data_IF_161545907954
#
_entry.id   IF_161545907954
#
_cell.length_a   1.000
_cell.length_b   1.000
_cell.length_c   1.000
_cell.angle_alpha   90.00
_cell.angle_beta   90.00
_cell.angle_gamma   90.00
#
_symmetry.space_group_name_H-M   'P 1'
#
loop_
_entity.id
_entity.type
_entity.pdbx_description
1 polymer ?
#
# COMPACT_ATOMS: atom_id res chain seq x y z
N UNK A 1 23.13 11.11 22.29
CA UNK A 1 23.87 11.45 21.08
C UNK A 1 22.37 11.50 19.89
N UNK A 2 21.90 12.63 19.41
CA UNK A 2 20.75 13.15 19.04
C UNK A 2 21.07 12.65 17.48
N UNK A 3 20.40 11.57 16.96
CA UNK A 3 20.21 10.85 16.05
C UNK A 3 19.59 11.98 14.54
N UNK A 4 20.49 12.46 13.72
CA UNK A 4 19.91 13.23 12.83
C UNK A 4 19.31 12.60 12.08
N UNK A 5 17.66 13.90 12.31
CA UNK A 5 16.82 13.91 11.36
C UNK A 5 16.86 13.30 10.00
N UNK A 6 16.45 12.30 9.33
CA UNK A 6 17.33 11.97 8.13
C UNK A 6 16.93 12.93 6.94
N UNK A 7 18.11 13.43 6.25
CA UNK A 7 18.32 14.45 5.70
C UNK A 7 17.59 14.21 4.12
N UNK A 8 16.19 14.42 3.88
CA UNK A 8 15.55 14.08 2.57
C UNK A 8 16.17 14.75 1.87
N UNK A 9 16.48 14.07 0.67
CA UNK A 9 17.86 14.91 -0.62
C UNK A 9 16.50 15.90 -1.23
N UNK A 10 15.40 15.75 -1.20
CA UNK A 10 14.26 17.14 -2.13
C UNK A 10 14.44 18.26 -2.14
N UNK A 11 15.44 18.71 -1.48
CA UNK A 11 15.65 19.86 -1.07
C UNK A 11 15.69 20.73 -2.64
N UNK A 12 16.08 20.30 -3.46
CA UNK A 12 16.20 21.02 -4.61
C UNK A 12 14.87 21.08 -5.16
N UNK A 13 13.85 22.41 -4.99
CA UNK A 13 12.70 22.56 -5.46
C UNK A 13 12.04 22.59 -6.29
N UNK A 14 13.07 23.71 -7.06
CA UNK A 14 12.74 23.57 -8.82
C UNK A 14 12.82 22.25 -9.55
N UNK A 15 14.03 21.85 -9.39
CA UNK A 15 14.54 20.50 -10.32
C UNK A 15 13.10 19.07 -9.93
N UNK A 16 12.78 19.55 -8.79
CA UNK A 16 11.67 18.21 -8.55
C UNK A 16 10.66 18.52 -8.85
N UNK A 17 10.20 19.69 -9.00
CA UNK A 17 8.33 20.47 -9.86
C UNK A 17 8.52 19.92 -11.45
N UNK A 18 9.61 20.21 -12.27
CA UNK A 18 9.68 19.73 -13.55
C UNK A 18 9.85 18.18 -13.64
N UNK A 19 10.96 17.42 -12.96
CA UNK A 19 10.26 16.07 -12.97
C UNK A 19 9.58 15.21 -12.41
N UNK A 20 8.48 15.95 -11.65
CA UNK A 20 7.28 15.45 -11.12
C UNK A 20 6.02 16.40 -11.95
N UNK A 21 6.32 17.30 -13.06
CA UNK A 21 5.23 17.51 -13.68
C UNK A 21 5.31 16.54 -15.26
N UNK A 22 6.95 16.10 -15.46
CA UNK A 22 7.06 15.12 -16.79
C UNK A 22 6.03 14.16 -16.07
N UNK A 23 6.32 13.35 -14.72
CA UNK A 23 5.75 12.22 -14.72
C UNK A 23 4.14 12.68 -14.61
N UNK A 24 3.97 12.90 -14.32
CA UNK A 24 2.79 13.47 -14.33
C UNK A 24 1.95 12.91 -15.78
N UNK A 25 2.56 14.02 -16.57
CA UNK A 25 1.95 14.00 -18.22
C UNK A 25 2.09 12.73 -18.73
N UNK A 26 3.15 12.08 -17.94
CA UNK A 26 3.77 9.99 -18.80
C UNK A 26 2.78 9.40 -18.44
N UNK A 27 2.49 9.62 -17.16
CA UNK A 27 1.44 8.30 -16.21
C UNK A 27 0.34 8.58 -15.56
N UNK A 28 -0.27 9.85 -15.80
CA UNK A 28 -1.81 9.84 -14.68
C UNK A 28 -2.63 9.95 -15.61
N UNK A 29 -3.47 8.95 -15.66
CA UNK A 29 -5.22 9.49 -16.52
C UNK A 29 -5.66 9.30 -15.48
N UNK A 30 -6.22 10.12 -14.82
CA UNK A 30 -7.67 10.33 -13.89
C UNK A 30 -9.11 9.81 -14.18
N UNK A 31 -9.29 9.85 -15.21
CA UNK A 31 -10.37 9.11 -15.55
C UNK A 31 -10.10 7.12 -15.73
N UNK A 32 -9.49 6.59 -15.63
CA UNK A 32 -8.45 5.20 -15.79
C UNK A 32 -8.66 4.39 -13.83
N UNK A 33 -10.02 3.96 -13.05
CA UNK A 33 -9.27 3.44 -11.42
C UNK A 33 -8.69 2.89 -11.94
N UNK A 34 -7.45 1.90 -12.67
CA UNK A 34 -6.03 1.40 -12.67
C UNK A 34 -5.33 2.02 -13.29
N UNK A 35 -5.35 3.18 -13.05
CA UNK A 35 -4.61 3.80 -13.90
C UNK A 35 -3.66 4.87 -12.49
N UNK A 36 -2.20 5.70 -12.76
CA UNK A 36 -1.82 6.03 -11.47
C UNK A 36 -2.11 7.48 -11.30
N UNK A 37 -2.62 8.13 -9.85
CA UNK A 37 -2.94 8.95 -9.77
C UNK A 37 -2.02 10.28 -9.44
N UNK A 38 -2.07 11.36 -9.30
CA UNK A 38 -0.94 12.10 -9.02
C UNK A 38 -0.58 12.27 -7.70
N UNK A 39 -0.82 11.90 -6.52
CA UNK A 39 -0.70 11.31 -5.50
C UNK A 39 0.41 10.01 -4.89
N UNK A 40 0.17 9.13 -5.91
CA UNK A 40 0.64 7.77 -6.00
C UNK A 40 2.38 7.95 -6.66
N UNK A 41 2.64 9.09 -7.69
CA UNK A 41 3.36 9.24 -8.15
C UNK A 41 4.50 10.70 -7.65
N UNK A 42 4.11 11.28 -6.52
CA UNK A 42 4.44 11.74 -5.78
C UNK A 42 4.79 11.07 -4.23
N UNK A 43 4.25 10.04 -4.29
CA UNK A 43 5.11 8.82 -3.33
C UNK A 43 5.88 8.10 -3.43
N UNK A 44 5.98 7.66 -4.50
CA UNK A 44 7.09 6.99 -5.51
C UNK A 44 8.22 7.43 -6.23
N UNK A 45 7.88 8.80 -6.29
CA UNK A 45 9.34 9.72 -6.06
C UNK A 45 9.80 9.92 -4.84
N UNK A 46 9.19 9.99 -3.60
CA UNK A 46 9.66 10.53 -2.44
C UNK A 46 10.19 8.87 -1.76
N UNK A 47 9.69 8.20 -1.71
CA UNK A 47 9.88 6.64 -1.55
C UNK A 47 11.40 6.19 -1.94
N UNK A 48 11.65 6.76 -3.88
CA UNK A 48 12.94 6.59 -4.55
C UNK A 48 13.94 7.64 -4.02
N UNK A 49 13.89 8.48 -3.07
CA UNK A 49 14.83 9.38 -2.78
C UNK A 49 14.81 10.65 -3.79
N UNK A 50 13.87 11.14 -4.40
CA UNK A 50 13.42 12.14 -5.55
C UNK A 50 14.59 11.59 -6.71
N UNK A 51 14.74 10.18 -6.96
CA UNK A 51 15.38 10.17 -7.73
C UNK A 51 15.37 9.54 -8.96
N UNK A 52 15.33 10.43 -10.07
CA UNK A 52 14.62 10.17 -11.17
C UNK A 52 14.22 8.85 -12.14
N UNK A 53 15.73 8.13 -12.14
CA UNK A 53 15.86 7.04 -12.75
C UNK A 53 14.92 5.49 -12.22
N UNK A 54 14.94 5.73 -10.94
CA UNK A 54 14.74 4.94 -10.19
C UNK A 54 12.93 5.03 -10.22
N UNK A 55 12.69 6.10 -10.06
CA UNK A 55 11.32 6.36 -9.83
C UNK A 55 10.53 6.27 -11.25
N UNK A 56 11.17 6.62 -12.59
CA UNK A 56 10.50 6.33 -13.69
C UNK A 56 10.44 4.44 -13.69
N UNK A 57 11.36 3.95 -13.66
CA UNK A 57 11.28 2.58 -13.39
C UNK A 57 10.08 1.63 -12.82
N UNK A 58 10.35 2.44 -11.38
CA UNK A 58 9.07 1.70 -10.25
C UNK A 58 7.74 2.47 -11.05
N UNK A 59 7.69 3.66 -11.66
CA UNK A 59 6.51 3.89 -12.20
C UNK A 59 6.07 3.20 -13.75
N UNK A 60 7.09 3.00 -14.35
CA UNK A 60 6.78 1.90 -15.17
C UNK A 60 6.13 0.31 -15.12
N UNK A 61 7.03 -0.09 -14.38
CA UNK A 61 6.54 -1.48 -13.31
C UNK A 61 4.95 -1.02 -12.95
N UNK A 62 4.77 -0.23 -12.24
CA UNK A 62 3.44 -0.15 -11.13
C UNK A 62 2.64 -0.35 -12.65
N UNK A 63 3.03 0.65 -13.34
CA UNK A 63 1.53 0.42 -14.58
C UNK A 63 1.30 -1.14 -15.45
N UNK A 64 2.54 -1.19 -15.72
CA UNK A 64 2.05 -3.08 -16.14
C UNK A 64 1.90 -3.94 -15.02
N UNK A 65 1.89 -3.64 -13.52
CA UNK A 65 1.45 -4.53 -12.61
C UNK A 65 -0.31 -3.88 -12.17
N UNK A 66 -0.38 -3.16 -12.77
CA UNK A 66 -1.96 -2.14 -12.67
C UNK A 66 -2.85 -3.24 -13.62
N UNK A 67 -2.22 -3.18 -15.13
CA UNK A 67 -2.90 -3.76 -16.13
C UNK A 67 -3.20 -4.82 -15.61
N UNK A 68 -2.13 -5.96 -15.07
CA UNK A 68 -1.80 -7.45 -14.97
C UNK A 68 -3.38 -7.95 -13.46
N UNK A 69 -2.67 -6.78 -13.45
CA UNK A 69 -4.26 -6.80 -11.66
C UNK A 69 -5.71 -6.53 -12.47
N UNK A 70 -5.72 -5.98 -13.49
CA UNK A 70 -7.20 -5.28 -14.00
C UNK A 70 -7.73 -6.73 -14.85
N UNK A 71 -6.33 -7.29 -15.38
CA UNK A 71 -7.00 -8.42 -16.03
C UNK A 71 -7.05 -9.97 -15.02
N UNK A 72 -6.50 -10.17 -14.50
CA UNK A 72 -7.11 -11.09 -13.62
C UNK A 72 -8.37 -10.79 -12.80
N UNK A 73 -8.71 -9.53 -12.52
CA UNK A 73 -9.82 -9.69 -11.47
C UNK A 73 -10.89 -9.83 -12.77
N UNK A 74 -11.11 -9.60 -13.57
CA UNK A 74 -11.77 -9.66 -15.25
C UNK A 74 -11.95 -10.93 -15.12
N UNK A 75 -10.96 -12.00 -15.33
CA UNK A 75 -10.74 -13.15 -15.61
C UNK A 75 -11.62 -13.85 -14.21
N UNK A 76 -11.22 -13.45 -13.09
CA UNK A 76 -11.60 -14.19 -11.70
C UNK A 76 -13.19 -13.83 -11.45
N UNK A 77 -13.63 -12.66 -12.04
CA UNK A 77 -15.10 -12.04 -12.16
C UNK A 77 -15.89 -12.83 -13.51
N UNK A 78 -15.30 -13.44 -14.37
CA UNK A 78 -16.14 -14.83 -15.27
C UNK A 78 -15.99 -16.01 -15.15
N UNK A 79 -14.85 -16.05 -14.07
CA UNK A 79 -14.64 -17.76 -13.40
C UNK A 79 -15.98 -17.71 -12.49
N UNK A 80 -16.16 -16.42 -12.09
CA UNK A 80 -17.38 -16.83 -10.44
C UNK A 80 -18.79 -16.97 -11.27
N UNK A 81 -18.84 -16.01 -12.34
CA UNK A 81 -20.15 -16.03 -13.21
C UNK A 81 -20.48 -17.28 -14.38
N UNK A 82 -19.39 -18.20 -14.62
CA UNK A 82 -19.45 -19.07 -15.35
C UNK A 82 -19.73 -20.47 -14.08
N UNK A 83 -19.13 -20.69 -13.05
CA UNK A 83 -19.70 -21.55 -11.87
C UNK A 83 -21.50 -21.28 -11.91
N UNK A 84 -21.49 -19.78 -11.46
CA UNK A 84 -22.87 -19.67 -11.08
C UNK A 84 -23.96 -20.12 -12.85
N UNK A 85 -23.32 -20.29 -13.26
CA UNK A 85 -24.32 -20.39 -14.73
C UNK A 85 -24.36 -22.07 -15.51
N UNK A 86 -23.59 -22.99 -15.03
CA UNK A 86 -23.53 -23.97 -15.28
C UNK A 86 -22.97 -24.38 -16.74
N UNK A 87 -22.20 -23.78 -17.43
CA UNK A 87 -21.90 -23.38 -18.87
C UNK A 87 -20.42 -23.51 -18.92
N UNK A 88 -19.91 -24.81 -18.47
CA UNK A 88 -18.51 -25.22 -18.30
C UNK A 88 -18.19 -25.10 -20.01
N UNK A 89 -17.44 -24.07 -20.38
CA UNK A 89 -16.74 -23.87 -21.44
C UNK A 89 -15.32 -22.72 -21.38
N UNK A 90 -14.37 -22.60 -20.35
CA UNK A 90 -12.74 -22.20 -21.21
C UNK A 90 -12.42 -22.68 -20.23
N UNK A 91 -10.97 -23.66 -20.60
CA UNK A 91 -9.98 -24.13 -20.08
C UNK A 91 -9.09 -22.66 -19.75
N UNK A 92 -9.00 -22.55 -18.37
CA UNK A 92 -7.98 -21.62 -18.28
C UNK A 92 -6.84 -22.59 -17.08
N UNK A 93 -5.59 -22.95 -17.83
CA UNK A 93 -4.76 -24.18 -16.59
C UNK A 93 -5.08 -23.62 -15.33
N UNK A 94 -4.93 -22.25 -14.99
CA UNK A 94 -4.96 -21.73 -13.48
C UNK A 94 -6.25 -22.04 -12.63
N UNK A 95 -6.14 -22.67 -11.77
CA UNK A 95 -7.42 -22.24 -10.59
C UNK A 95 -7.60 -21.03 -9.59
N UNK A 96 -8.56 -21.10 -9.79
CA UNK A 96 -9.16 -19.87 -9.03
C UNK A 96 -8.01 -19.01 -7.49
N UNK A 97 -8.17 -20.24 -7.55
CA UNK A 97 -6.96 -19.82 -6.20
C UNK A 97 -5.09 -19.19 -6.81
N UNK A 98 -4.91 -20.18 -7.60
CA UNK A 98 -3.78 -19.50 -8.29
C UNK A 98 -3.63 -18.15 -8.95
N UNK A 99 -4.84 -17.94 -9.39
CA UNK A 99 -5.49 -16.07 -9.93
C UNK A 99 -5.21 -15.33 -8.60
N UNK A 100 -6.30 -16.01 -7.99
CA UNK A 100 -5.73 -14.92 -6.17
C UNK A 100 -4.68 -14.48 -5.57
N UNK A 101 -3.95 -15.53 -5.39
CA UNK A 101 -2.49 -16.01 -5.20
C UNK A 101 -1.60 -14.79 -6.27
N UNK A 102 -2.01 -14.81 -7.64
CA UNK A 102 -1.01 -14.01 -7.96
C UNK A 102 -1.73 -12.56 -8.02
N UNK A 103 -2.92 -12.58 -7.43
CA UNK A 103 -3.41 -10.95 -7.77
C UNK A 103 -2.81 -10.25 -6.06
N UNK A 104 -2.27 -11.26 -4.83
CA UNK A 104 -2.35 -10.77 -3.78
C UNK A 104 -0.93 -10.49 -4.09
N UNK A 105 0.10 -11.20 -4.97
CA UNK A 105 1.45 -10.89 -5.28
C UNK A 105 1.88 -9.51 -5.58
N UNK A 106 0.95 -9.20 -6.30
CA UNK A 106 0.93 -8.09 -7.71
C UNK A 106 0.63 -6.76 -6.56
N UNK A 107 -0.82 -6.91 -5.80
CA UNK A 107 -0.96 -5.85 -5.39
C UNK A 107 -0.02 -5.56 -4.02
N UNK A 108 0.40 -6.87 -3.42
CA UNK A 108 1.59 -6.59 -1.95
C UNK A 108 3.04 -5.95 -2.73
N UNK A 109 3.31 -6.35 -4.02
CA UNK A 109 4.56 -6.60 -4.24
C UNK A 109 4.54 -4.76 -5.10
N UNK A 110 3.72 -4.16 -4.86
CA UNK A 110 3.48 -2.61 -5.28
C UNK A 110 3.40 -1.50 -4.08
N UNK A 111 3.47 -2.09 -2.74
CA UNK A 111 4.01 -1.86 -1.42
C UNK A 111 5.48 -1.37 -1.56
N UNK A 112 5.80 -0.63 -0.36
CA UNK A 112 6.52 -0.71 0.19
C UNK A 112 6.82 -1.94 1.08
N UNK A 113 7.77 -2.95 0.79
CA UNK A 113 8.08 -3.48 2.08
C UNK A 113 8.28 -3.22 3.62
N UNK A 114 7.71 -4.25 4.12
CA UNK A 114 7.22 -3.74 6.08
C UNK A 114 8.93 -3.03 6.79
N UNK A 115 9.65 -4.09 6.26
CA UNK A 115 11.23 -3.49 6.77
C UNK A 115 11.53 -2.42 6.38
N UNK A 116 11.20 -1.69 5.26
CA UNK A 116 11.87 -0.05 4.92
C UNK A 116 10.76 0.99 5.76
N UNK A 117 9.53 0.23 6.35
CA UNK A 117 8.34 1.62 6.55
C UNK A 117 9.26 1.69 7.88
N UNK A 118 9.87 1.95 8.52
CA UNK A 118 10.49 2.64 9.79
C UNK A 118 11.49 3.74 9.44
N UNK A 119 12.16 3.62 8.16
CA UNK A 119 13.33 4.65 7.38
C UNK A 119 11.92 5.69 6.14
N UNK A 120 10.94 5.46 6.14
CA UNK A 120 10.26 6.52 5.73
C UNK A 120 9.42 7.29 6.73
N UNK A 121 9.07 8.50 5.93
CA UNK A 121 8.94 9.49 7.22
C UNK A 121 6.99 9.32 7.00
N UNK A 122 6.22 9.51 8.40
CA UNK A 122 4.92 9.09 8.83
C UNK A 122 3.95 9.91 7.35
N UNK A 123 4.12 10.55 6.80
CA UNK A 123 3.25 11.40 5.84
C UNK A 123 3.18 10.09 4.57
N UNK A 124 4.33 9.52 4.05
CA UNK A 124 4.28 9.08 3.27
C UNK A 124 4.49 7.38 3.29
N UNK A 125 4.41 7.32 4.47
CA UNK A 125 4.27 5.37 4.93
C UNK A 125 2.64 5.30 4.62
N UNK A 126 2.50 5.26 2.78
CA UNK A 126 1.30 4.46 3.05
C UNK A 126 1.62 3.24 1.96
N UNK A 127 0.09 2.14 2.23
CA UNK A 127 -0.18 1.41 1.81
C UNK A 127 -1.42 1.18 0.97
N UNK A 128 -1.34 0.76 -0.16
CA UNK A 128 -2.31 0.26 -1.03
C UNK A 128 -2.99 -0.79 -0.89
N UNK A 129 -4.16 -1.06 -0.84
CA UNK A 129 -5.07 -2.20 -0.18
C UNK A 129 -6.33 -2.30 -1.25
N UNK A 130 -6.42 -1.52 -2.31
CA UNK A 130 -7.79 -1.22 -3.19
C UNK A 130 -7.94 -2.62 -3.67
N UNK A 131 -6.73 -3.49 -4.31
CA UNK A 131 -7.15 -4.26 -5.08
C UNK A 131 -6.58 -5.65 -4.58
N UNK A 132 -6.94 -5.81 -3.31
CA UNK A 132 -6.82 -7.17 -2.44
C UNK A 132 -8.32 -7.70 -2.64
N UNK A 133 -8.56 -8.76 -2.86
CA UNK A 133 -9.62 -9.43 -2.28
C UNK A 133 -9.66 -9.14 -0.42
N UNK A 134 -11.35 -8.92 -0.03
CA UNK A 134 -11.37 -8.92 1.49
C UNK A 134 -10.63 -9.23 2.43
N UNK A 135 -10.68 -10.59 1.79
CA UNK A 135 -9.83 -11.84 2.90
C UNK A 135 -8.50 -11.72 3.10
N UNK A 136 -7.97 -10.92 1.88
CA UNK A 136 -6.21 -10.63 1.48
C UNK A 136 -5.98 -9.80 2.33
N UNK A 137 -6.96 -8.34 1.75
CA UNK A 137 -6.65 -7.00 2.57
C UNK A 137 -6.33 -7.55 4.34
N UNK A 138 -7.49 -8.27 5.00
CA UNK A 138 -7.24 -8.61 6.67
C UNK A 138 -6.20 -9.39 6.90
N UNK A 139 -5.48 -10.72 5.78
CA UNK A 139 -4.47 -11.13 6.17
C UNK A 139 -3.10 -10.75 6.23
N UNK A 140 -3.23 -9.47 4.93
CA UNK A 140 -2.11 -8.50 4.90
C UNK A 140 -1.46 -7.52 5.97
N UNK A 141 -2.83 -6.82 6.65
CA UNK A 141 -2.68 -6.03 7.60
C UNK A 141 -2.60 -6.65 8.92
N UNK A 142 -3.21 -8.11 8.93
CA UNK A 142 -2.58 -9.06 10.25
C UNK A 142 -1.24 -8.75 10.29
N UNK A 143 -0.76 -9.36 9.01
CA UNK A 143 0.82 -9.66 9.18
C UNK A 143 1.69 -8.42 9.33
N UNK A 144 0.79 -7.57 8.94
CA UNK A 144 1.87 -5.83 8.81
C UNK A 144 1.60 -5.59 10.51
N UNK A 145 0.22 -6.38 11.19
CA UNK A 145 0.10 -5.56 12.65
C UNK A 145 1.62 -6.12 13.20
N UNK A 146 1.35 -7.47 13.13
CA UNK A 146 2.49 -8.91 13.75
C UNK A 146 4.04 -7.92 13.55
N UNK A 147 4.27 -7.79 11.95
CA UNK A 147 5.58 -7.25 11.90
C UNK A 147 5.80 -6.24 13.04
N UNK A 148 5.03 -4.99 12.69
CA UNK A 148 5.66 -3.87 13.96
C UNK A 148 5.21 -3.90 15.19
N UNK A 149 4.05 -4.58 15.89
CA UNK A 149 4.52 -5.01 17.24
C UNK A 149 5.98 -5.84 17.35
N UNK A 150 5.91 -6.43 16.81
CA UNK A 150 7.51 -7.52 17.23
C UNK A 150 9.16 -6.43 16.84
N UNK A 151 8.60 -5.80 16.08
CA UNK A 151 9.76 -4.53 16.13
C UNK A 151 10.11 -4.26 16.90
N UNK A 152 11.65 -4.32 17.65
CA UNK A 152 12.18 -3.49 18.80
C UNK A 152 12.25 -2.02 18.47
N UNK A 153 12.56 -1.46 17.31
CA UNK A 153 12.26 0.17 17.35
C UNK A 153 11.26 0.75 16.95
N UNK A 154 10.01 -0.11 16.65
CA UNK A 154 8.86 0.76 16.12
C UNK A 154 8.18 0.99 17.72
N UNK A 155 7.55 2.16 17.53
CA UNK A 155 6.84 2.90 18.86
C UNK A 155 7.41 3.18 20.19
N UNK A 156 9.00 3.16 19.78
CA UNK A 156 9.65 3.65 20.71
C UNK A 156 9.56 5.50 21.24
N UNK A 157 9.70 5.83 20.42
CA UNK A 157 9.73 7.48 20.71
C UNK A 157 8.23 8.29 20.66
N UNK A 158 7.77 7.74 19.93
CA UNK A 158 6.65 8.14 19.15
C UNK A 158 5.20 7.24 18.82
N UNK A 159 3.84 7.49 18.39
CA UNK A 159 3.27 6.36 18.02
C UNK A 159 3.57 6.28 16.39
N UNK A 160 3.53 5.01 16.09
CA UNK A 160 4.26 5.26 14.67
C UNK A 160 3.03 4.61 14.19
N UNK A 161 2.74 5.41 13.08
CA UNK A 161 1.66 5.64 12.19
C UNK A 161 1.59 5.21 10.45
N UNK A 162 0.76 3.75 9.76
CA UNK A 162 0.83 4.24 8.38
C UNK A 162 -0.74 4.23 7.48
N UNK A 163 -0.52 4.86 6.36
CA UNK A 163 -2.12 4.76 5.89
C UNK A 163 -2.17 3.57 5.42
N UNK A 164 -3.35 3.26 4.91
CA UNK A 164 -4.23 2.37 4.15
C UNK A 164 -5.06 2.80 3.31
N UNK A 165 -4.80 3.11 2.00
CA UNK A 165 -5.57 3.50 1.02
C UNK A 165 -7.11 1.75 0.88
N UNK A 166 -8.03 2.06 0.86
CA UNK A 166 -8.61 0.57 1.00
C UNK A 166 -9.29 0.73 -0.03
N UNK A 167 -9.55 2.06 -1.18
CA UNK A 167 -10.49 1.83 -2.43
C UNK A 167 -11.74 2.03 -1.53
N UNK A 168 -12.65 1.19 -2.50
CA UNK A 168 -13.96 1.56 -2.74
C UNK A 168 -14.70 0.72 -1.72
N UNK A 169 -15.76 1.04 -1.16
CA UNK A 169 -17.04 0.19 -0.19
C UNK A 169 -16.43 -1.16 -0.03
N UNK A 170 -16.10 -1.72 1.13
CA UNK A 170 -15.59 -3.61 1.23
C UNK A 170 -14.71 -3.30 2.36
N UNK A 171 -13.63 -3.28 1.73
CA UNK A 171 -12.43 -3.89 2.50
C UNK A 171 -12.17 -2.70 4.05
N UNK A 172 -12.80 -1.61 3.99
CA UNK A 172 -12.56 -0.34 4.74
C UNK A 172 -13.31 -1.40 6.25
N UNK A 173 -14.62 -1.16 5.95
CA UNK A 173 -15.60 -1.81 7.18
C UNK A 173 -15.22 -3.64 7.38
N UNK A 174 -14.69 -3.71 6.68
CA UNK A 174 -14.27 -5.05 7.86
C UNK A 174 -12.89 -4.94 8.61
N UNK A 175 -12.12 -4.44 7.89
CA UNK A 175 -10.70 -4.07 8.56
C UNK A 175 -11.05 -3.10 9.54
N UNK A 176 -12.45 -2.34 9.69
CA UNK A 176 -12.44 -1.41 11.36
C UNK A 176 -13.13 -2.53 12.33
N UNK A 177 -14.04 -3.28 11.48
CA UNK A 177 -14.38 -4.61 12.44
C UNK A 177 -13.38 -5.42 12.73
N UNK A 178 -12.22 -5.57 12.15
CA UNK A 178 -11.80 -7.00 12.74
C UNK A 178 -10.17 -6.34 13.67
N UNK A 179 -10.31 -5.12 13.86
CA UNK A 179 -8.74 -3.82 13.81
C UNK A 179 -9.48 -2.71 14.38
N UNK A 180 -10.03 -3.14 15.43
CA UNK A 180 -11.01 -1.39 15.86
C UNK A 180 -10.13 -0.67 16.78
N UNK A 181 -9.09 -1.47 17.36
CA UNK A 181 -8.03 -0.32 18.06
C UNK A 181 -6.83 0.05 17.54
N UNK A 182 -6.54 -0.60 16.48
CA UNK A 182 -4.80 0.06 15.59
C UNK A 182 -5.60 0.80 14.51
N UNK A 183 -6.99 0.55 13.95
CA UNK A 183 -7.52 0.95 12.67
C UNK A 183 -8.18 2.55 13.68
N UNK A 184 -8.15 3.47 12.76
CA UNK A 184 -8.98 4.96 12.50
C UNK A 184 -9.42 5.18 11.12
N UNK A 185 -10.52 5.65 10.93
CA UNK A 185 -11.07 6.40 9.73
C UNK A 185 -9.90 7.78 9.86
N UNK A 186 -9.49 7.95 8.38
CA UNK A 186 -8.77 9.35 8.34
C UNK A 186 -9.57 10.35 7.55
N UNK A 187 -8.56 12.22 7.31
CA UNK A 187 -9.56 12.54 6.95
C UNK A 187 -10.42 11.85 5.55
N UNK A 188 -9.56 11.34 4.70
CA UNK A 188 -10.40 10.66 3.24
C UNK A 188 -11.04 9.70 3.92
N UNK A 189 -12.32 9.58 2.87
CA UNK A 189 -13.29 7.86 2.47
C UNK A 189 -12.56 7.40 2.31
N UNK A 190 -11.61 6.94 1.71
CA UNK A 190 -10.75 5.59 1.11
C UNK A 190 -9.74 5.28 1.88
N UNK A 191 -9.25 6.21 3.26
CA UNK A 191 -7.96 5.81 3.36
C UNK A 191 -8.38 5.38 5.42
N UNK A 192 -7.84 4.72 6.15
CA UNK A 192 -7.65 4.02 7.00
C UNK A 192 -6.29 4.64 7.82
N UNK A 193 -5.81 5.26 9.43
CA UNK A 193 -4.55 5.07 9.72
C UNK A 193 -4.70 3.88 10.95
N UNK A 194 -3.50 3.02 10.27
CA UNK A 194 -3.03 1.97 11.27
C UNK A 194 -2.31 2.92 12.11
N UNK A 195 -2.32 2.66 14.12
CA UNK A 195 -1.80 3.32 14.74
C UNK A 195 -1.07 2.05 15.54
N UNK A 196 0.58 1.98 15.65
CA UNK A 196 0.84 1.24 16.63
C UNK A 196 1.15 2.45 18.11
N UNK A 197 1.02 2.26 19.13
CA UNK A 197 0.74 3.03 20.13
C UNK A 197 2.58 3.10 20.75
N UNK A 198 2.97 4.14 21.11
CA UNK A 198 4.36 4.39 21.68
C UNK A 198 4.32 3.32 23.14
N UNK A 199 5.52 2.80 22.66
CA UNK A 199 5.75 1.53 24.39
C UNK A 199 5.29 2.21 25.27
N UNK A 200 4.61 2.49 26.60
CA UNK A 200 5.05 3.17 27.46
C UNK A 200 6.21 2.56 27.99
N UNK A 201 7.20 3.65 28.38
CA UNK A 201 8.47 3.21 29.39
C UNK A 201 7.70 2.39 30.58
N UNK A 202 7.88 1.36 30.92
CA UNK A 202 7.66 0.68 32.17
C UNK A 202 8.99 1.51 33.14
N UNK A 203 8.93 2.44 33.79
CA UNK A 203 10.01 2.98 34.73
C UNK A 203 10.08 1.13 35.94
N UNK A 204 10.56 0.95 35.61
CA UNK A 204 11.35 -0.51 36.75
C UNK A 204 12.00 0.45 37.83
N UNK A 205 11.33 1.45 38.11
CA UNK A 205 11.51 1.76 39.74
C UNK A 205 10.68 0.82 40.69
N UNK A 206 11.67 0.05 40.92
CA UNK A 206 11.61 -1.14 42.07
C UNK A 206 12.76 -1.66 42.75
N UNK A 207 13.22 -1.23 43.83
CA UNK A 207 13.17 -0.72 44.74
C UNK A 207 14.24 -2.64 45.66
#
# INVERSE_FOLDING_TARGET
MTAAAPNYPCAAIIMTEDILKKFKEDYVNDDDPYALNVKWVHHLFFINKCNETKTEEALKKDKEDRNSIREKHNIRKDFNLTERNVISTHQSELSIKELEGQIYNLVAGRNVSFENLASIPPEYRTLDLHWFLTSQALDYVQKLIDFLNNDPDIGVEQDFVVHLVTGAKGIKEELLKKFPKELTPANTRAVLELTIKKKSHINTEAS
#
